data_IF_973001007689
#
_entry.id   IF_973001007689
#
_cell.length_a   1.000
_cell.length_b   1.000
_cell.length_c   1.000
_cell.angle_alpha   90.00
_cell.angle_beta   90.00
_cell.angle_gamma   90.00
#
_symmetry.space_group_name_H-M   'P 1'
#
loop_
_entity.id
_entity.type
_entity.pdbx_description
1 polymer ?
#
# COMPACT_ATOMS: atom_id res chain seq x y z
N UNK A 1 -21.30 7.38 -52.20
CA UNK A 1 -21.41 5.74 -52.30
C UNK A 1 -19.62 4.94 -52.39
N UNK A 2 -19.33 3.96 -51.43
CA UNK A 2 -19.40 3.12 -50.69
C UNK A 2 -19.24 3.20 -49.47
N UNK A 3 -20.25 3.14 -48.36
CA UNK A 3 -19.79 2.54 -46.84
C UNK A 3 -19.57 1.23 -46.70
N UNK A 4 -18.15 0.99 -46.04
CA UNK A 4 -18.08 -0.32 -45.54
C UNK A 4 -18.35 -0.14 -44.02
N UNK A 5 -19.16 -0.72 -43.54
CA UNK A 5 -19.11 -1.14 -42.10
C UNK A 5 -18.12 -1.63 -41.67
N UNK A 6 -17.67 -1.39 -39.85
CA UNK A 6 -16.44 -2.30 -39.20
C UNK A 6 -17.24 -3.39 -39.00
N UNK A 7 -16.62 -4.79 -38.38
CA UNK A 7 -17.36 -5.99 -37.73
C UNK A 7 -17.42 -5.71 -36.49
N UNK A 8 -18.86 -6.62 -35.98
CA UNK A 8 -19.27 -6.63 -34.97
C UNK A 8 -18.89 -8.03 -34.39
N UNK A 9 -18.43 -7.83 -33.19
CA UNK A 9 -17.86 -9.01 -32.81
C UNK A 9 -18.79 -9.59 -31.83
N UNK A 10 -19.29 -10.69 -31.87
CA UNK A 10 -20.41 -11.00 -31.09
C UNK A 10 -19.66 -12.61 -30.06
N UNK A 11 -19.66 -12.04 -29.03
CA UNK A 11 -19.28 -12.82 -27.93
C UNK A 11 -20.24 -14.13 -27.84
N UNK A 12 -19.94 -15.16 -28.23
CA UNK A 12 -20.87 -16.69 -27.83
C UNK A 12 -20.25 -17.04 -26.18
N UNK A 13 -21.33 -17.08 -25.31
CA UNK A 13 -20.82 -18.06 -24.25
C UNK A 13 -20.85 -19.61 -24.46
N UNK A 14 -19.55 -19.79 -23.88
CA UNK A 14 -18.94 -20.85 -24.18
C UNK A 14 -19.80 -21.96 -22.60
N UNK A 15 -20.49 -22.88 -22.82
CA UNK A 15 -20.87 -23.96 -21.75
C UNK A 15 -20.03 -24.88 -21.34
N UNK A 16 -20.24 -25.32 -20.29
CA UNK A 16 -18.85 -25.93 -19.27
C UNK A 16 -19.09 -27.43 -19.74
N UNK A 17 -17.83 -27.92 -19.51
CA UNK A 17 -17.52 -29.33 -19.68
C UNK A 17 -17.19 -29.79 -18.26
N UNK A 18 -17.22 -30.86 -18.42
CA UNK A 18 -17.01 -31.86 -17.31
C UNK A 18 -15.74 -32.40 -17.18
N UNK A 19 -15.87 -33.38 -16.06
CA UNK A 19 -14.22 -33.47 -15.98
C UNK A 19 -14.09 -35.16 -16.40
N UNK A 20 -12.84 -35.06 -16.19
CA UNK A 20 -12.04 -36.32 -16.07
C UNK A 20 -10.65 -36.25 -15.51
N UNK A 21 -11.09 -37.58 -14.56
CA UNK A 21 -10.26 -38.03 -12.85
C UNK A 21 -9.09 -38.86 -13.97
N UNK A 22 -8.08 -38.17 -13.51
CA UNK A 22 -6.42 -39.13 -14.00
C UNK A 22 -5.01 -39.05 -12.69
N UNK A 23 -5.16 -40.41 -12.02
CA UNK A 23 -4.39 -40.57 -10.97
C UNK A 23 -3.22 -41.45 -11.76
N UNK A 24 -2.21 -40.90 -11.12
CA UNK A 24 -0.74 -41.80 -11.21
C UNK A 24 0.19 -41.22 -10.39
N UNK A 25 1.17 -42.28 -9.49
CA UNK A 25 1.89 -42.34 -8.61
C UNK A 25 3.01 -42.85 -9.62
N UNK A 26 3.85 -41.83 -8.99
CA UNK A 26 5.72 -41.92 -9.31
C UNK A 26 6.45 -41.46 -7.83
N UNK A 27 6.98 -42.56 -7.55
CA UNK A 27 8.08 -42.93 -6.32
C UNK A 27 9.27 -42.22 -6.90
N UNK A 28 10.58 -41.48 -6.39
CA UNK A 28 11.45 -41.77 -6.81
C UNK A 28 12.81 -41.10 -5.15
N UNK A 29 13.18 -42.04 -4.71
CA UNK A 29 14.19 -41.83 -3.44
C UNK A 29 15.67 -41.57 -4.42
N UNK A 30 16.76 -40.44 -3.51
CA UNK A 30 18.00 -40.24 -3.28
C UNK A 30 18.19 -39.32 -3.03
N UNK A 31 19.38 -39.16 -1.46
CA UNK A 31 20.09 -38.64 -1.42
C UNK A 31 20.91 -37.20 -1.35
N UNK A 32 21.23 -35.72 -0.29
CA UNK A 32 21.56 -35.90 0.54
C UNK A 32 22.70 -34.74 0.18
N UNK A 33 22.87 -33.75 1.00
CA UNK A 33 23.63 -32.49 0.59
C UNK A 33 22.94 -31.42 1.56
N UNK A 34 23.65 -31.07 2.52
CA UNK A 34 23.31 -30.49 3.86
C UNK A 34 23.04 -28.57 3.96
N UNK A 35 21.65 -28.12 4.55
CA UNK A 35 22.38 -27.16 5.21
C UNK A 35 21.27 -27.28 6.25
N UNK A 36 21.39 -27.96 7.55
CA UNK A 36 20.60 -27.99 8.75
C UNK A 36 20.71 -26.71 9.60
N UNK A 37 19.84 -26.54 10.07
CA UNK A 37 19.41 -24.78 10.97
C UNK A 37 18.85 -23.74 10.60
N UNK A 38 17.12 -23.82 10.41
CA UNK A 38 16.43 -22.81 10.67
C UNK A 38 15.27 -23.99 10.59
N UNK A 39 14.68 -24.91 11.38
CA UNK A 39 13.64 -25.35 11.95
C UNK A 39 12.54 -24.86 12.55
N UNK A 40 11.47 -24.82 12.19
CA UNK A 40 10.28 -24.12 13.07
C UNK A 40 9.44 -22.90 12.38
N UNK A 41 9.58 -22.27 11.14
CA UNK A 41 8.37 -21.03 10.95
C UNK A 41 7.07 -21.30 10.41
N UNK A 42 6.25 -21.74 10.82
CA UNK A 42 4.46 -21.41 10.86
C UNK A 42 4.25 -21.16 8.78
N UNK A 43 4.73 -22.64 8.83
CA UNK A 43 4.27 -22.17 6.87
C UNK A 43 3.30 -22.23 6.25
N UNK A 44 2.21 -20.87 6.85
CA UNK A 44 1.17 -20.89 6.36
C UNK A 44 0.73 -19.51 5.52
N UNK A 45 -0.67 -20.23 4.79
CA UNK A 45 -1.11 -19.50 3.47
C UNK A 45 -1.35 -17.93 4.51
N UNK A 46 -1.49 -17.11 3.46
CA UNK A 46 -1.38 -15.38 3.94
C UNK A 46 -2.66 -15.41 4.97
N UNK A 47 -2.45 -14.57 5.62
CA UNK A 47 -4.36 -14.27 6.67
C UNK A 47 -4.96 -12.81 6.01
N UNK A 48 -5.81 -13.20 6.38
CA UNK A 48 -7.32 -12.30 5.73
C UNK A 48 -7.18 -11.08 7.13
N UNK A 49 -6.84 -9.98 6.63
CA UNK A 49 -6.51 -9.02 7.47
C UNK A 49 -8.04 -8.14 7.14
N UNK A 50 -8.14 -7.35 6.01
CA UNK A 50 -9.41 -6.89 5.50
C UNK A 50 -9.65 -7.82 4.20
N UNK A 51 -11.02 -8.43 4.52
CA UNK A 51 -11.67 -9.09 3.78
C UNK A 51 -12.17 -8.11 2.13
N UNK A 52 -11.76 -8.63 1.15
CA UNK A 52 -12.46 -7.72 -0.19
C UNK A 52 -14.05 -7.99 -0.28
N UNK A 53 -14.82 -8.72 0.46
CA UNK A 53 -15.88 -9.06 -0.10
C UNK A 53 -16.87 -8.36 0.79
N UNK A 54 -16.89 -8.32 2.02
CA UNK A 54 -17.32 -7.78 2.89
C UNK A 54 -17.01 -6.03 3.13
N UNK A 55 -15.36 -5.65 2.72
CA UNK A 55 -14.65 -4.27 3.42
C UNK A 55 -14.88 -4.31 4.72
N UNK A 56 -14.72 -5.36 5.48
CA UNK A 56 -14.44 -5.24 6.86
C UNK A 56 -13.17 -5.89 7.66
N UNK A 57 -12.93 -5.80 8.59
CA UNK A 57 -11.46 -6.05 9.32
C UNK A 57 -11.76 -7.66 10.03
N UNK A 58 -10.69 -8.39 9.57
CA UNK A 58 -10.65 -9.95 9.93
C UNK A 58 -10.17 -9.93 11.42
N UNK A 59 -9.88 -9.33 12.13
CA UNK A 59 -8.64 -9.47 13.40
C UNK A 59 -8.55 -10.49 14.29
N UNK A 60 -10.01 -11.00 13.65
CA UNK A 60 -9.73 -12.69 14.92
C UNK A 60 -9.08 -13.46 13.90
N UNK A 61 -8.73 -13.84 12.63
CA UNK A 61 -8.58 -14.58 11.38
C UNK A 61 -6.61 -14.20 11.81
N UNK A 62 -6.68 -12.92 12.29
CA UNK A 62 -4.56 -12.80 12.36
C UNK A 62 -3.94 -12.70 14.00
N UNK A 63 -4.85 -12.90 15.05
CA UNK A 63 -4.58 -12.44 16.20
C UNK A 63 -3.62 -13.46 16.69
N UNK A 64 -3.66 -14.75 16.45
CA UNK A 64 -3.31 -16.05 16.80
C UNK A 64 -1.46 -15.63 16.69
N UNK A 65 -1.12 -15.22 14.99
CA UNK A 65 0.55 -14.86 15.06
C UNK A 65 1.41 -13.76 15.68
N UNK A 66 0.25 -12.75 16.35
CA UNK A 66 0.42 -11.80 16.86
C UNK A 66 0.58 -11.58 18.28
N UNK A 67 -0.22 -12.92 19.25
CA UNK A 67 -0.27 -12.76 20.68
C UNK A 67 1.10 -12.60 21.39
N UNK A 68 2.21 -13.19 21.09
CA UNK A 68 3.17 -12.82 21.96
C UNK A 68 3.51 -10.90 22.40
N UNK A 69 3.09 -10.87 23.70
CA UNK A 69 3.70 -9.88 24.54
C UNK A 69 4.60 -8.89 23.98
N UNK A 70 5.39 -9.24 22.88
CA UNK A 70 6.39 -8.44 22.49
C UNK A 70 6.23 -7.17 22.05
N UNK A 71 7.11 -6.43 22.04
CA UNK A 71 6.73 -4.93 21.78
C UNK A 71 7.98 -4.60 20.79
N UNK A 72 8.60 -5.65 20.46
CA UNK A 72 9.79 -5.44 19.32
C UNK A 72 9.17 -6.17 18.44
N UNK A 73 8.39 -5.30 17.56
CA UNK A 73 7.74 -5.87 15.94
C UNK A 73 7.92 -4.74 15.20
N UNK A 74 7.85 -4.98 13.65
CA UNK A 74 7.79 -3.91 12.94
C UNK A 74 6.76 -4.26 12.02
N UNK A 75 6.20 -3.11 11.22
CA UNK A 75 4.96 -3.33 10.20
C UNK A 75 5.46 -2.72 9.21
N UNK A 76 5.63 -3.95 7.95
CA UNK A 76 5.75 -3.11 6.35
C UNK A 76 4.20 -3.21 5.75
N UNK A 77 4.07 -2.32 5.45
CA UNK A 77 2.85 -2.25 4.40
C UNK A 77 3.20 -1.91 2.66
N UNK A 78 2.49 -2.25 2.05
CA UNK A 78 3.14 -2.33 0.28
C UNK A 78 1.80 -1.94 -0.33
N UNK A 79 2.46 -0.78 -1.04
CA UNK A 79 1.16 -0.13 -2.14
C UNK A 79 1.94 -0.28 -3.40
N UNK A 80 0.78 -0.07 -4.74
CA UNK A 80 1.45 0.18 -6.20
C UNK A 80 0.21 -0.83 -7.20
N UNK A 81 1.09 -0.14 -8.42
CA UNK A 81 -0.24 -0.97 -9.54
C UNK A 81 0.22 -1.81 -9.38
N UNK A 82 -1.05 -3.03 -10.67
CA UNK A 82 -0.76 -4.24 -10.88
C UNK A 82 0.90 -4.36 -11.70
N UNK A 83 1.45 -5.76 -11.27
CA UNK A 83 2.58 -6.22 -11.84
C UNK A 83 3.90 -5.53 -11.57
N UNK A 84 3.93 -4.78 -10.53
CA UNK A 84 5.13 -4.22 -9.90
C UNK A 84 5.38 -5.12 -8.99
N UNK A 85 5.54 -6.24 -8.75
CA UNK A 85 6.14 -7.31 -8.35
C UNK A 85 5.90 -7.30 -6.35
N UNK A 86 4.90 -6.54 -5.92
CA UNK A 86 4.82 -6.50 -4.62
C UNK A 86 5.19 -7.19 -3.57
N UNK A 87 3.98 -8.50 -3.95
CA UNK A 87 4.08 -10.11 -3.28
C UNK A 87 5.44 -10.65 -3.14
N UNK A 88 6.09 -10.18 -4.46
CA UNK A 88 7.05 -11.36 -4.55
C UNK A 88 8.14 -10.76 -3.60
N UNK A 89 7.57 -9.07 -3.56
CA UNK A 89 9.08 -8.64 -2.09
C UNK A 89 8.96 -8.62 -0.95
N UNK A 90 7.67 -8.85 -0.83
CA UNK A 90 7.27 -9.37 0.74
C UNK A 90 7.62 -10.57 0.98
N UNK A 91 7.90 -11.48 0.33
CA UNK A 91 8.06 -13.02 0.36
C UNK A 91 9.82 -13.03 0.69
N UNK A 92 10.36 -11.89 -0.24
CA UNK A 92 11.65 -12.09 0.00
C UNK A 92 11.76 -11.57 1.12
N UNK A 93 11.54 -10.26 1.23
CA UNK A 93 11.34 -9.32 3.34
C UNK A 93 11.47 -10.30 4.29
N UNK A 94 10.51 -10.89 3.73
CA UNK A 94 9.76 -12.32 5.30
C UNK A 94 10.73 -13.68 5.22
N UNK A 95 11.68 -13.77 4.13
CA UNK A 95 12.49 -15.00 4.09
C UNK A 95 11.25 -16.09 3.20
N UNK A 96 10.19 -15.81 3.01
CA UNK A 96 9.72 -16.46 2.14
C UNK A 96 9.78 -17.17 0.59
N UNK A 97 10.65 -16.09 0.07
CA UNK A 97 10.82 -16.22 -1.43
C UNK A 97 10.85 -17.37 -2.23
N UNK A 98 10.88 -18.28 -1.75
CA UNK A 98 10.97 -19.83 -2.75
C UNK A 98 9.54 -20.02 -2.76
N UNK A 99 8.49 -19.89 -2.77
CA UNK A 99 6.97 -20.41 -2.41
C UNK A 99 5.84 -20.27 -3.46
N UNK A 100 6.19 -18.75 -3.99
CA UNK A 100 5.55 -18.35 -4.81
C UNK A 100 5.41 -17.62 -6.43
N UNK A 101 6.32 -18.37 -7.20
CA UNK A 101 6.52 -17.70 -8.05
C UNK A 101 5.82 -18.93 -9.31
N UNK A 102 4.50 -18.42 -9.17
CA UNK A 102 3.64 -19.59 -10.41
C UNK A 102 2.08 -19.58 -10.09
N UNK A 103 1.91 -17.73 -10.37
CA UNK A 103 0.47 -17.50 -11.40
C UNK A 103 0.91 -16.27 -11.93
N UNK A 104 1.12 -16.72 -13.32
CA UNK A 104 1.05 -15.86 -14.52
C UNK A 104 -0.07 -15.78 -15.35
N UNK A 105 -1.39 -15.31 -14.55
CA UNK A 105 -2.45 -14.40 -15.18
C UNK A 105 -2.43 -13.02 -14.70
N UNK A 106 -2.37 -12.83 -15.79
CA UNK A 106 -3.22 -10.61 -15.84
C UNK A 106 -3.85 -10.42 -14.93
N UNK A 107 -4.40 -11.15 -13.52
CA UNK A 107 -4.95 -10.93 -12.51
C UNK A 107 -4.73 -10.99 -11.30
N UNK A 108 -5.13 -9.95 -11.09
CA UNK A 108 -4.76 -9.73 -9.11
C UNK A 108 -5.14 -10.84 -8.23
N UNK A 109 -3.99 -11.20 -7.43
CA UNK A 109 -3.51 -12.56 -6.62
C UNK A 109 -4.20 -11.90 -5.02
N UNK A 110 -3.81 -10.91 -4.83
CA UNK A 110 -4.05 -9.71 -3.87
C UNK A 110 -5.67 -9.07 -3.90
N UNK A 111 -6.20 -9.41 -2.88
CA UNK A 111 -7.89 -9.01 -2.76
C UNK A 111 -7.85 -8.28 -0.69
N UNK A 112 -8.27 -7.24 -0.96
CA UNK A 112 -8.17 -6.53 0.17
C UNK A 112 -6.89 -5.94 1.08
N UNK A 113 -6.79 -6.53 2.45
CA UNK A 113 -5.45 -6.35 2.32
C UNK A 113 -4.87 -7.79 3.24
N UNK A 114 -3.69 -8.91 3.33
CA UNK A 114 -3.19 -9.75 3.29
C UNK A 114 -2.38 -9.27 4.59
N UNK A 115 -2.19 -10.27 5.50
CA UNK A 115 -1.19 -10.17 6.33
C UNK A 115 -0.38 -11.32 6.60
N UNK A 116 0.92 -11.03 7.00
CA UNK A 116 2.02 -11.99 6.85
C UNK A 116 3.27 -11.31 7.80
N UNK A 117 3.10 -12.60 9.01
CA UNK A 117 4.28 -12.83 10.05
C UNK A 117 5.19 -13.38 9.85
N UNK A 118 6.93 -12.81 9.87
CA UNK A 118 7.65 -14.10 10.08
C UNK A 118 8.18 -14.20 11.22
N UNK A 119 9.04 -15.21 11.14
CA UNK A 119 9.94 -15.95 12.56
C UNK A 119 10.47 -14.46 13.35
N UNK A 120 11.16 -13.86 12.60
CA UNK A 120 11.60 -12.66 13.17
C UNK A 120 10.85 -11.20 13.67
N UNK A 121 9.51 -11.81 13.62
CA UNK A 121 8.08 -10.74 14.34
C UNK A 121 8.05 -9.52 12.84
N UNK A 122 8.59 -9.53 11.60
CA UNK A 122 8.36 -8.56 10.85
C UNK A 122 6.64 -9.01 10.29
N UNK A 123 6.03 -7.93 10.33
CA UNK A 123 4.73 -8.12 9.82
C UNK A 123 4.68 -7.43 8.57
N UNK A 124 4.16 -8.01 7.70
CA UNK A 124 3.86 -7.89 6.35
C UNK A 124 2.26 -7.23 6.28
N UNK A 125 1.93 -6.64 5.43
CA UNK A 125 0.53 -6.05 4.62
C UNK A 125 0.83 -5.87 3.38
N UNK A 126 0.31 -7.15 2.85
CA UNK A 126 0.41 -6.96 1.37
C UNK A 126 -1.64 -6.21 0.91
N UNK A 127 -1.07 -5.20 -0.24
CA UNK A 127 -3.18 -5.08 -1.04
C UNK A 127 -3.28 -5.20 -1.85
N UNK A 128 -4.26 -5.50 -2.04
CA UNK A 128 -4.71 -5.03 -3.66
C UNK A 128 -4.29 -4.16 -4.11
N UNK A 129 -3.86 -4.67 -5.92
CA UNK A 129 -3.18 -3.52 -6.50
C UNK A 129 -4.12 -2.21 -6.93
N UNK A 130 -3.45 -0.89 -6.91
CA UNK A 130 -3.77 0.01 -6.98
C UNK A 130 -4.06 0.50 -8.72
N UNK A 131 -5.16 1.25 -8.93
CA UNK A 131 -5.17 1.56 -10.33
C UNK A 131 -5.54 0.34 -11.26
N UNK A 132 -5.57 -0.54 -10.76
CA UNK A 132 -5.90 -1.92 -11.47
C UNK A 132 -7.63 -2.13 -12.26
N UNK A 133 -7.14 -2.68 -13.38
CA UNK A 133 -8.80 -2.76 -14.35
C UNK A 133 -9.07 -4.53 -13.27
N UNK A 134 -8.01 -5.17 -12.95
CA UNK A 134 -8.28 -6.36 -13.38
C UNK A 134 -9.36 -6.21 -11.77
N UNK A 135 -8.95 -5.40 -10.83
CA UNK A 135 -9.63 -5.24 -9.13
C UNK A 135 -10.86 -4.44 -9.47
N UNK A 136 -11.26 -3.67 -10.63
CA UNK A 136 -12.43 -3.05 -10.93
C UNK A 136 -13.25 -4.15 -11.45
N UNK A 137 -12.90 -5.03 -12.49
CA UNK A 137 -13.68 -5.97 -13.04
C UNK A 137 -13.99 -7.08 -12.08
N UNK A 138 -13.18 -7.40 -10.94
CA UNK A 138 -13.67 -8.02 -9.76
C UNK A 138 -14.84 -7.37 -9.08
N UNK A 139 -14.64 -6.26 -8.06
CA UNK A 139 -15.38 -5.19 -7.86
C UNK A 139 -17.23 -5.17 -8.26
N UNK A 140 -17.02 -5.11 -9.81
CA UNK A 140 -18.11 -5.21 -10.37
C UNK A 140 -19.12 -6.84 -10.59
N UNK A 141 -18.27 -7.99 -10.49
CA UNK A 141 -18.86 -9.48 -10.51
C UNK A 141 -19.48 -9.29 -9.11
N UNK A 142 -18.53 -8.93 -8.38
CA UNK A 142 -18.60 -9.10 -7.08
C UNK A 142 -19.84 -8.89 -6.40
N UNK A 143 -19.80 -7.51 -6.24
CA UNK A 143 -20.63 -6.54 -5.96
C UNK A 143 -21.53 -6.27 -6.23
N UNK A 144 -21.96 -6.63 -7.64
CA UNK A 144 -23.13 -6.64 -8.61
C UNK A 144 -24.43 -6.26 -7.74
N UNK A 145 -24.63 -7.27 -6.79
CA UNK A 145 -25.75 -7.39 -5.99
C UNK A 145 -25.68 -6.20 -4.55
N UNK A 146 -25.07 -6.42 -4.18
CA UNK A 146 -24.54 -5.67 -2.43
C UNK A 146 -22.89 -5.27 -2.46
N UNK A 147 -23.18 -3.55 -2.86
CA UNK A 147 -21.57 -2.97 -2.64
C UNK A 147 -21.57 -3.24 -1.18
N UNK A 148 -20.29 -3.31 -0.82
CA UNK A 148 -20.22 -1.98 0.66
C UNK A 148 -20.70 -0.83 0.83
N UNK A 149 -21.51 -0.21 1.68
CA UNK A 149 -21.78 1.15 1.87
C UNK A 149 -21.21 1.72 2.21
N UNK A 150 -19.86 1.70 2.83
CA UNK A 150 -19.09 2.44 3.03
C UNK A 150 -18.52 3.07 2.01
N UNK A 151 -18.30 2.42 0.86
CA UNK A 151 -17.91 2.69 -0.31
C UNK A 151 -18.79 3.24 -1.55
N UNK A 152 -20.49 2.47 -1.77
CA UNK A 152 -21.03 2.91 -2.18
C UNK A 152 -21.88 3.74 -2.78
N UNK A 153 -22.17 4.20 -1.21
CA UNK A 153 -22.88 5.93 -0.57
C UNK A 153 -22.26 6.50 -1.04
N UNK A 154 -21.05 6.55 -0.91
CA UNK A 154 -19.92 7.97 -1.24
C UNK A 154 -19.88 8.68 -2.34
N UNK A 155 -19.71 7.04 -3.01
CA UNK A 155 -19.57 7.07 -4.90
C UNK A 155 -20.55 7.48 -5.07
N UNK A 156 -21.83 7.10 -4.99
CA UNK A 156 -23.13 7.11 -5.21
C UNK A 156 -23.76 9.05 -5.39
N UNK A 157 -23.52 9.43 -3.66
CA UNK A 157 -23.46 10.85 -3.65
C UNK A 157 -22.99 11.94 -4.26
N UNK A 158 -21.47 11.42 -5.01
CA UNK A 158 -20.42 11.92 -5.74
C UNK A 158 -20.85 12.17 -7.07
N UNK A 159 -21.45 11.12 -7.62
CA UNK A 159 -21.98 11.92 -9.05
C UNK A 159 -23.40 11.96 -9.48
N UNK A 160 -24.12 12.87 -8.42
CA UNK A 160 -24.90 13.81 -8.70
C UNK A 160 -26.51 12.97 -8.68
N UNK A 161 -26.94 14.01 -8.51
CA UNK A 161 -28.81 13.90 -7.95
C UNK A 161 -29.51 13.55 -8.91
N UNK A 162 -29.02 12.80 -10.58
CA UNK A 162 -29.29 11.82 -10.95
C UNK A 162 -29.76 10.53 -11.07
N UNK A 163 -30.97 10.27 -10.17
CA UNK A 163 -31.45 9.16 -10.07
C UNK A 163 -30.34 7.63 -10.63
N UNK A 164 -29.01 7.85 -10.50
CA UNK A 164 -28.09 7.06 -10.80
C UNK A 164 -28.58 5.64 -10.46
N UNK A 165 -28.88 4.73 -11.18
CA UNK A 165 -29.60 3.57 -11.42
C UNK A 165 -28.66 2.58 -10.65
N UNK A 166 -27.89 2.69 -11.04
CA UNK A 166 -26.42 2.11 -10.77
C UNK A 166 -24.91 2.39 -10.02
N UNK A 167 -24.49 1.51 -9.42
CA UNK A 167 -23.57 1.73 -8.60
C UNK A 167 -21.86 2.23 -9.21
N UNK A 168 -21.17 3.65 -9.35
CA UNK A 168 -20.31 4.08 -10.18
C UNK A 168 -19.03 3.44 -9.27
N UNK A 169 -18.85 2.00 -9.78
CA UNK A 169 -17.34 1.22 -9.31
C UNK A 169 -16.27 2.13 -9.37
N UNK A 170 -16.09 2.82 -10.63
CA UNK A 170 -14.83 3.28 -10.76
C UNK A 170 -14.58 4.80 -9.42
N UNK A 171 -15.55 5.06 -9.01
CA UNK A 171 -15.69 5.32 -7.92
C UNK A 171 -15.59 4.85 -6.60
N UNK A 172 -16.09 3.71 -6.53
CA UNK A 172 -15.99 2.42 -5.29
C UNK A 172 -14.22 2.31 -5.52
N UNK A 173 -13.86 1.94 -6.11
CA UNK A 173 -12.88 1.78 -6.52
C UNK A 173 -11.58 2.64 -6.27
N UNK A 174 -11.74 3.99 -6.37
CA UNK A 174 -10.85 4.92 -6.19
C UNK A 174 -11.22 5.29 -4.42
N UNK A 175 -11.94 5.22 -4.25
CA UNK A 175 -12.37 5.58 -2.66
C UNK A 175 -11.53 3.70 -1.34
N UNK A 176 -11.96 2.82 -2.24
CA UNK A 176 -11.47 1.89 -1.63
C UNK A 176 -9.40 2.20 -1.59
N UNK A 177 -9.16 2.79 -2.45
CA UNK A 177 -7.52 2.65 -2.95
C UNK A 177 -7.23 3.98 -1.63
N UNK A 178 -8.05 4.72 -1.46
CA UNK A 178 -7.80 5.92 -0.60
C UNK A 178 -8.14 5.77 0.48
N UNK A 179 -8.90 5.13 1.24
CA UNK A 179 -9.17 4.06 2.55
C UNK A 179 -7.83 3.44 2.74
N UNK A 180 -7.06 2.30 1.94
CA UNK A 180 -6.39 1.26 1.92
C UNK A 180 -5.07 2.22 2.15
N UNK A 181 -4.81 2.97 1.27
CA UNK A 181 -3.51 4.45 1.30
C UNK A 181 -3.25 4.87 2.80
N UNK A 182 -4.72 5.10 3.11
CA UNK A 182 -4.89 6.48 4.24
C UNK A 182 -4.26 5.36 5.68
N UNK A 183 -5.13 4.16 5.65
CA UNK A 183 -5.08 2.69 6.51
C UNK A 183 -3.14 2.76 6.94
N UNK A 184 -2.83 2.30 5.78
CA UNK A 184 -1.51 2.16 5.97
C UNK A 184 -0.32 2.94 6.29
N UNK A 185 -0.61 4.27 5.91
CA UNK A 185 0.03 5.29 5.96
C UNK A 185 -0.25 5.56 8.03
N UNK A 186 -1.38 5.69 8.48
CA UNK A 186 -1.82 5.83 9.39
C UNK A 186 -1.56 4.36 10.74
N UNK A 187 -1.02 3.35 9.73
CA UNK A 187 -0.58 2.45 10.98
C UNK A 187 0.33 1.29 11.04
N UNK A 188 0.98 1.76 9.59
CA UNK A 188 2.50 1.25 9.04
C UNK A 188 3.28 1.51 9.88
N UNK A 189 4.48 0.82 10.26
CA UNK A 189 5.64 1.61 10.73
C UNK A 189 6.59 1.90 9.31
N UNK A 190 6.45 1.28 8.58
CA UNK A 190 6.74 1.49 7.04
C UNK A 190 5.86 1.56 6.21
N UNK A 191 5.84 1.96 4.88
CA UNK A 191 4.84 1.84 3.42
C UNK A 191 6.03 1.69 2.55
N UNK A 192 6.39 0.78 1.59
CA UNK A 192 6.87 0.81 0.38
C UNK A 192 6.15 1.07 -0.77
N UNK A 193 5.75 1.86 -1.61
CA UNK A 193 5.01 2.39 -2.54
C UNK A 193 5.53 2.29 -3.96
N UNK A 194 5.38 1.52 -4.74
CA UNK A 194 5.51 0.70 -5.53
C UNK A 194 5.55 1.70 -6.95
N UNK A 195 6.31 2.29 -7.66
CA UNK A 195 6.19 3.02 -8.72
C UNK A 195 6.66 2.53 -10.21
N UNK A 196 5.86 3.34 -10.87
CA UNK A 196 6.71 2.35 -12.56
C UNK A 196 7.51 3.61 -12.95
N UNK A 197 8.74 3.35 -13.35
CA UNK A 197 9.82 3.96 -14.03
C UNK A 197 10.30 4.59 -12.85
N UNK A 198 11.30 5.42 -13.35
CA UNK A 198 12.22 6.74 -12.81
C UNK A 198 11.69 7.69 -14.00
N UNK A 199 10.56 8.46 -13.79
CA UNK A 199 10.16 9.68 -14.77
C UNK A 199 8.54 10.03 -14.50
N UNK A 200 7.62 10.74 -15.23
CA UNK A 200 6.30 10.61 -15.29
C UNK A 200 5.49 9.69 -15.14
N UNK A 201 6.08 8.41 -15.20
CA UNK A 201 5.55 6.88 -15.00
C UNK A 201 4.98 6.78 -13.24
N UNK A 202 5.88 7.50 -13.05
CA UNK A 202 5.72 7.35 -11.35
C UNK A 202 5.19 8.92 -10.59
N UNK A 203 4.42 9.49 -11.76
CA UNK A 203 4.12 10.83 -11.07
C UNK A 203 2.39 10.28 -10.41
N UNK A 204 1.60 9.72 -11.53
CA UNK A 204 0.36 9.38 -10.90
C UNK A 204 0.54 8.96 -9.39
N UNK A 205 1.02 7.92 -8.97
CA UNK A 205 1.64 7.47 -8.24
C UNK A 205 1.95 8.29 -6.87
N UNK A 206 2.97 9.51 -7.14
CA UNK A 206 3.31 10.35 -6.01
C UNK A 206 2.27 11.57 -5.86
N UNK A 207 1.32 11.86 -6.84
CA UNK A 207 0.37 12.48 -6.78
C UNK A 207 -1.09 11.78 -5.91
N UNK A 208 -1.04 10.58 -5.87
CA UNK A 208 -1.96 9.82 -4.84
C UNK A 208 -1.28 9.77 -3.69
N UNK A 209 -0.10 9.34 -3.62
CA UNK A 209 0.74 9.91 -1.69
C UNK A 209 0.83 10.86 -1.02
N UNK A 210 0.66 12.10 -1.49
CA UNK A 210 -0.06 13.26 -1.07
C UNK A 210 -1.26 13.64 -1.33
N UNK A 211 -2.11 12.86 -1.76
CA UNK A 211 -3.47 13.15 -1.47
C UNK A 211 -3.90 11.99 -0.29
N UNK A 212 -2.98 10.72 -0.33
CA UNK A 212 -3.09 9.68 0.86
C UNK A 212 -2.71 10.42 2.21
N UNK A 213 -1.70 11.46 2.17
CA UNK A 213 -0.85 11.94 3.16
C UNK A 213 -2.13 13.15 3.57
N UNK A 214 -2.42 13.91 2.95
CA UNK A 214 -3.69 14.42 3.18
C UNK A 214 -4.39 14.02 4.36
N UNK A 215 -5.05 13.40 3.58
CA UNK A 215 -5.98 12.14 4.21
C UNK A 215 -6.02 11.71 5.13
N UNK A 216 -5.01 11.62 5.60
CA UNK A 216 -4.48 10.59 6.72
C UNK A 216 -4.56 11.68 8.37
N UNK A 217 -4.61 12.59 7.67
CA UNK A 217 -4.61 13.80 8.90
C UNK A 217 -6.44 13.32 10.24
N UNK A 218 -5.86 13.18 11.55
CA UNK A 218 -7.04 12.61 12.07
C UNK A 218 -7.60 11.57 12.50
N UNK A 219 -6.57 10.54 11.92
CA UNK A 219 -6.67 8.67 11.65
C UNK A 219 -5.67 9.14 13.08
N UNK A 220 -6.61 8.06 14.34
CA UNK A 220 -5.72 7.98 15.85
C UNK A 220 -4.54 7.10 15.45
N UNK A 221 -3.44 7.21 15.94
CA UNK A 221 -2.37 6.33 16.02
C UNK A 221 -2.78 5.00 16.71
N UNK A 222 -2.70 3.81 15.71
CA UNK A 222 -2.82 2.94 16.43
C UNK A 222 -2.81 2.07 17.80
N UNK A 223 -1.52 2.91 18.59
CA UNK A 223 -0.74 2.02 19.95
C UNK A 223 -1.75 2.93 21.01
N UNK A 224 -2.60 3.77 20.63
CA UNK A 224 -3.86 4.80 21.87
C UNK A 224 -4.24 3.54 21.98
N UNK A 225 -5.35 3.87 23.72
CA UNK A 225 -6.20 3.15 23.94
C UNK A 225 -7.14 3.25 23.03
N UNK A 226 -8.17 2.12 23.32
CA UNK A 226 -9.50 2.70 22.20
C UNK A 226 -10.29 3.71 23.16
N UNK A 227 -11.34 4.93 22.66
CA UNK A 227 -11.96 5.88 22.89
C UNK A 227 -12.86 5.35 23.35
N UNK A 228 -13.25 5.35 24.85
CA UNK A 228 -14.66 4.91 25.48
C UNK A 228 -15.71 5.72 24.75
N UNK A 229 -16.57 5.01 24.05
CA UNK A 229 -18.09 5.71 23.48
C UNK A 229 -18.76 6.52 24.19
N UNK A 230 -18.59 6.24 25.40
CA UNK A 230 -19.14 6.68 26.44
C UNK A 230 -18.95 7.97 27.68
N UNK A 231 -18.00 8.56 26.58
CA UNK A 231 -17.44 10.00 27.02
C UNK A 231 -17.61 10.86 26.05
N UNK A 232 -19.26 11.40 26.59
CA UNK A 232 -20.02 12.43 25.96
C UNK A 232 -18.90 13.94 26.14
N UNK A 233 -18.16 14.38 25.04
CA UNK A 233 -17.55 16.06 25.67
C UNK A 233 -17.99 16.81 26.16
N UNK A 234 -19.50 16.67 26.83
CA UNK A 234 -20.36 17.17 27.62
C UNK A 234 -20.12 16.32 29.53
N UNK A 235 -18.95 15.50 29.44
CA UNK A 235 -19.02 15.13 30.96
C UNK A 235 -17.99 15.92 31.51
N UNK A 236 -16.39 15.96 30.48
CA UNK A 236 -15.71 17.05 30.61
C UNK A 236 -16.37 18.46 31.18
N UNK A 237 -17.67 18.70 30.14
CA UNK A 237 -18.10 20.27 30.12
C UNK A 237 -18.83 20.75 31.48
N UNK A 238 -19.56 19.40 32.35
CA UNK A 238 -20.34 19.59 33.33
C UNK A 238 -19.75 19.64 34.47
N UNK A 239 -18.55 18.50 34.43
CA UNK A 239 -17.40 19.01 35.60
C UNK A 239 -17.12 20.19 35.67
N UNK A 240 -16.30 21.20 34.72
CA UNK A 240 -15.71 21.92 34.57
C UNK A 240 -16.79 23.27 34.26
N UNK A 241 -17.90 23.36 34.06
CA UNK A 241 -19.61 24.49 34.31
C UNK A 241 -19.42 24.19 35.57
N UNK A 242 -19.03 23.67 36.56
CA UNK A 242 -19.20 24.28 37.95
C UNK A 242 -18.24 24.49 38.59
N UNK A 243 -17.23 24.53 37.89
CA UNK A 243 -15.70 24.91 38.06
C UNK A 243 -15.38 26.54 37.13
N UNK A 244 -16.30 26.84 36.50
CA UNK A 244 -15.56 28.47 35.76
C UNK A 244 -14.39 27.79 35.05
N UNK A 245 -13.87 26.93 34.78
CA UNK A 245 -12.92 26.14 33.82
C UNK A 245 -13.09 26.44 32.42
N UNK A 246 -12.66 27.29 31.41
CA UNK A 246 -12.59 26.84 29.93
C UNK A 246 -12.27 25.43 29.70
N UNK A 247 -13.05 25.61 28.74
CA UNK A 247 -13.01 23.59 28.38
C UNK A 247 -11.78 23.50 27.69
N UNK A 248 -11.02 22.99 28.10
CA UNK A 248 -9.57 22.37 27.83
C UNK A 248 -9.54 22.13 26.59
N UNK A 249 -8.83 22.41 25.86
CA UNK A 249 -8.50 22.18 24.48
C UNK A 249 -8.11 20.87 24.24
N UNK A 250 -9.05 20.34 23.74
CA UNK A 250 -8.25 18.61 23.95
C UNK A 250 -7.14 18.77 23.18
N UNK A 251 -6.15 17.91 23.49
CA UNK A 251 -4.78 17.92 22.95
C UNK A 251 -5.38 17.75 21.15
N UNK A 252 -4.77 18.04 20.35
CA UNK A 252 -4.52 17.58 19.00
C UNK A 252 -4.64 15.96 18.99
N UNK A 253 -5.47 15.03 18.52
CA UNK A 253 -5.34 13.52 18.67
C UNK A 253 -3.66 13.62 18.18
N UNK A 254 -3.03 12.55 18.68
CA UNK A 254 -1.73 11.66 17.84
C UNK A 254 -1.48 11.00 16.99
N UNK A 255 -1.46 11.85 16.19
CA UNK A 255 -1.75 11.10 14.64
C UNK A 255 -0.13 10.31 14.90
N UNK A 256 -0.04 8.99 13.94
CA UNK A 256 0.81 8.80 13.39
C UNK A 256 0.92 8.74 11.74
N UNK A 257 2.01 8.79 11.54
CA UNK A 257 2.63 8.40 9.71
C UNK A 257 3.48 7.71 9.44
N UNK A 258 3.24 6.53 8.96
CA UNK A 258 4.30 5.94 8.18
C UNK A 258 6.16 6.82 7.59
N UNK A 259 7.18 6.25 7.71
CA UNK A 259 8.25 6.14 7.31
C UNK A 259 7.72 5.70 5.61
N UNK A 260 8.00 6.53 4.45
CA UNK A 260 7.89 6.07 2.89
C UNK A 260 9.14 6.07 1.96
N UNK A 261 9.19 4.60 1.75
CA UNK A 261 10.12 4.00 1.21
C UNK A 261 9.43 4.18 -0.70
N UNK A 262 9.61 5.03 -1.57
CA UNK A 262 9.22 4.53 -2.79
C UNK A 262 10.37 3.96 -3.86
N UNK A 263 10.05 3.07 -4.61
CA UNK A 263 10.34 1.74 -5.22
C UNK A 263 10.21 2.14 -6.41
N UNK A 264 11.07 2.34 -7.00
CA UNK A 264 10.86 2.90 -8.74
C UNK A 264 11.27 0.93 -9.48
N UNK A 265 10.65 0.52 -10.46
CA UNK A 265 10.17 -0.49 -10.87
C UNK A 265 10.91 -0.09 -12.11
N UNK A 266 11.83 -0.37 -12.76
CA UNK A 266 12.28 -0.17 -14.21
C UNK A 266 12.34 -1.54 -15.16
N UNK A 267 11.74 -1.21 -16.39
CA UNK A 267 11.91 -2.20 -17.59
C UNK A 267 13.02 -3.10 -17.18
N UNK A 268 12.48 -4.54 -17.39
CA UNK A 268 13.79 -6.10 -17.45
C UNK A 268 14.71 -5.22 -18.56
N UNK A 269 15.92 -5.88 -18.47
CA UNK A 269 17.11 -5.28 -19.05
C UNK A 269 17.06 -3.13 -20.01
N UNK A 270 16.60 -2.71 -18.76
CA UNK A 270 16.99 -1.06 -18.92
C UNK A 270 18.36 -0.88 -18.47
N UNK A 271 19.31 -1.83 -17.72
CA UNK A 271 20.73 -1.38 -17.45
C UNK A 271 20.25 -0.90 -15.75
N UNK A 272 21.58 -0.75 -15.39
CA UNK A 272 21.43 -0.08 -13.84
C UNK A 272 21.22 1.25 -14.18
N UNK A 273 20.50 1.66 -13.02
CA UNK A 273 20.22 3.39 -13.41
C UNK A 273 21.56 3.90 -13.45
N UNK A 274 21.82 4.74 -14.37
CA UNK A 274 22.71 5.94 -14.25
C UNK A 274 23.14 6.98 -12.85
N UNK A 275 24.38 7.10 -12.46
CA UNK A 275 24.08 8.50 -11.32
C UNK A 275 23.43 9.44 -11.94
N UNK A 276 23.70 10.21 -12.91
CA UNK A 276 23.02 11.10 -13.39
C UNK A 276 21.24 11.28 -13.45
N UNK A 277 20.58 9.78 -13.55
CA UNK A 277 19.66 9.44 -13.59
C UNK A 277 18.94 9.88 -11.95
N UNK A 278 19.70 8.92 -11.06
CA UNK A 278 19.45 9.14 -9.71
C UNK A 278 19.35 10.27 -9.19
N UNK A 279 20.42 11.08 -9.43
CA UNK A 279 20.91 12.39 -9.14
C UNK A 279 19.02 13.34 -9.91
N UNK A 280 18.37 12.89 -10.62
CA UNK A 280 17.83 13.73 -11.40
C UNK A 280 16.14 13.14 -10.54
N UNK A 281 16.23 12.30 -10.27
CA UNK A 281 14.82 11.36 -9.52
C UNK A 281 15.05 12.52 -7.82
N UNK A 282 16.30 11.96 -7.50
CA UNK A 282 16.23 12.83 -6.65
C UNK A 282 15.94 14.75 -6.36
N UNK A 283 16.27 15.08 -7.21
CA UNK A 283 15.98 16.51 -7.36
C UNK A 283 14.48 16.51 -7.64
N UNK A 284 14.12 15.68 -8.55
CA UNK A 284 12.31 15.30 -8.71
C UNK A 284 11.60 15.14 -7.76
N UNK A 285 12.38 14.25 -6.83
CA UNK A 285 11.42 13.92 -5.49
C UNK A 285 11.26 15.16 -4.41
N UNK A 286 12.90 15.66 -4.35
CA UNK A 286 12.68 16.93 -3.23
C UNK A 286 11.86 17.85 -3.26
N UNK A 287 12.15 18.56 -5.13
CA UNK A 287 10.98 19.58 -5.27
C UNK A 287 9.71 18.94 -5.26
N UNK A 288 9.23 17.59 -5.95
CA UNK A 288 7.81 17.24 -5.55
C UNK A 288 7.08 17.35 -4.31
N UNK A 289 7.86 16.66 -3.22
CA UNK A 289 7.26 16.28 -1.72
C UNK A 289 7.91 17.59 -1.26
N UNK A 290 8.51 18.77 -1.41
CA UNK A 290 9.46 20.00 -0.47
C UNK A 290 8.14 20.10 1.17
N UNK A 291 6.71 20.48 0.40
CA UNK A 291 5.69 20.74 1.81
C UNK A 291 5.34 19.54 2.51
N UNK A 292 5.70 17.78 1.97
CA UNK A 292 5.17 16.81 2.35
C UNK A 292 5.46 16.63 3.71
N UNK A 293 4.92 15.50 4.45
CA UNK A 293 4.60 15.80 5.48
C UNK A 293 5.76 13.68 5.41
N UNK A 294 6.05 13.52 4.42
CA UNK A 294 6.62 12.26 3.93
C UNK A 294 7.83 12.01 4.13
N UNK A 295 8.30 12.97 3.85
CA UNK A 295 10.19 13.48 3.90
C UNK A 295 10.26 13.61 5.17
N UNK A 296 11.32 12.65 5.32
CA UNK A 296 11.90 12.01 7.16
C UNK A 296 13.55 12.46 6.73
N UNK A 297 14.16 12.84 8.26
CA UNK A 297 16.10 12.80 8.55
C UNK A 297 16.01 11.69 7.67
N UNK A 298 17.62 11.48 7.31
CA UNK A 298 18.31 10.35 6.91
C UNK A 298 17.47 9.39 5.96
N UNK A 299 16.82 9.88 4.76
CA UNK A 299 15.99 8.98 4.31
C UNK A 299 17.56 8.22 3.43
N UNK A 300 16.43 6.55 3.17
CA UNK A 300 17.25 5.40 2.68
C UNK A 300 17.09 6.09 0.76
N UNK A 301 18.49 6.21 0.23
CA UNK A 301 18.83 6.72 -1.04
C UNK A 301 19.94 5.38 -1.49
N UNK A 302 19.45 5.21 -2.92
CA UNK A 302 20.43 4.17 -3.63
C UNK A 302 21.66 4.96 -4.13
N UNK A 303 21.44 6.20 -4.20
CA UNK A 303 22.97 6.66 -4.81
C UNK A 303 23.97 7.11 -3.73
N UNK A 304 23.36 7.10 -2.47
CA UNK A 304 24.51 7.19 -1.33
C UNK A 304 25.29 5.58 -0.77
N UNK A 305 24.64 4.49 -2.02
CA UNK A 305 25.09 3.49 -1.44
C UNK A 305 26.14 3.08 -2.54
N UNK A 306 25.76 3.80 -3.87
CA UNK A 306 26.51 3.35 -5.23
C UNK A 306 28.22 4.49 -5.02
N UNK A 307 27.95 4.96 -4.29
CA UNK A 307 29.54 5.99 -3.72
C UNK A 307 29.77 5.09 -2.65
N UNK A 308 29.61 4.26 -1.85
CA UNK A 308 29.99 3.84 -0.23
C UNK A 308 31.44 2.80 -0.59
N UNK A 309 31.75 2.46 -1.93
CA UNK A 309 32.00 1.24 -2.17
C UNK A 309 33.58 1.75 -2.28
N UNK A 310 33.98 3.57 -2.26
CA UNK A 310 35.71 3.30 -2.54
C UNK A 310 35.94 4.80 -1.52
N UNK A 311 36.61 3.77 -0.08
CA UNK A 311 37.12 4.90 0.83
C UNK A 311 37.93 5.77 0.45
N UNK A 312 37.76 7.03 0.81
CA UNK A 312 38.62 8.08 1.15
C UNK A 312 38.03 9.26 1.73
N UNK A 313 38.26 9.81 3.34
CA UNK A 313 37.64 10.34 3.91
C UNK A 313 38.00 12.02 2.96
N UNK A 314 37.11 12.60 2.55
CA UNK A 314 37.25 13.80 2.09
C UNK A 314 35.98 14.33 2.55
N UNK A 315 35.44 14.97 3.91
CA UNK A 315 34.73 15.92 3.98
C UNK A 315 34.86 16.75 3.07
N UNK A 316 34.16 17.51 2.43
CA UNK A 316 34.05 18.90 1.61
C UNK A 316 33.02 19.61 3.08
N UNK A 317 33.38 20.22 3.84
CA UNK A 317 32.36 21.12 4.61
C UNK A 317 31.31 22.09 3.86
N UNK A 318 30.32 22.14 3.34
CA UNK A 318 29.42 22.63 2.86
C UNK A 318 27.90 22.59 2.98
N UNK A 319 27.84 22.68 4.62
CA UNK A 319 26.59 22.93 5.21
C UNK A 319 25.27 22.06 4.98
N UNK A 320 25.26 21.01 5.34
CA UNK A 320 23.70 20.81 6.21
C UNK A 320 23.38 20.00 6.72
N UNK A 321 22.92 19.73 8.19
CA UNK A 321 22.91 17.94 8.12
C UNK A 321 22.32 17.20 7.53
N UNK A 322 22.14 15.88 7.71
CA UNK A 322 21.44 14.96 6.96
C UNK A 322 19.60 15.95 6.59
N UNK A 323 19.83 16.23 5.57
CA UNK A 323 18.59 16.87 5.22
C UNK A 323 17.52 15.90 5.34
N UNK A 324 16.24 16.61 5.00
CA UNK A 324 15.46 15.75 4.91
C UNK A 324 14.76 15.51 3.91
N UNK A 325 14.68 14.13 3.31
CA UNK A 325 14.79 14.06 2.07
C UNK A 325 13.19 12.97 2.11
N UNK A 326 12.98 12.49 0.89
CA UNK A 326 12.29 11.28 0.40
C UNK A 326 13.26 10.04 0.34
N UNK A 327 12.73 9.21 1.08
CA UNK A 327 13.67 7.81 1.03
C UNK A 327 13.29 7.33 -0.69
N UNK A 328 14.11 6.21 -1.22
CA UNK A 328 13.51 5.77 -2.55
C UNK A 328 14.79 5.11 -2.85
N UNK A 329 14.27 3.96 -3.64
CA UNK A 329 15.08 2.74 -4.07
C UNK A 329 14.58 2.34 -5.64
N UNK A 330 15.41 2.38 -6.76
CA UNK A 330 15.37 1.75 -8.01
C UNK A 330 15.85 -0.17 -8.03
N UNK A 331 14.46 -0.60 -8.42
CA UNK A 331 14.63 -2.25 -8.70
C UNK A 331 14.92 -2.21 -10.04
N UNK A 332 14.81 -3.48 -10.98
CA UNK A 332 14.76 -3.98 -12.72
C UNK A 332 13.31 -4.32 -12.25
N UNK A 333 12.58 -4.90 -12.84
CA UNK A 333 11.44 -5.68 -13.27
C UNK A 333 11.77 -6.90 -12.80
N UNK A 334 10.96 -7.76 -12.45
CA UNK A 334 11.50 -9.50 -12.72
C UNK A 334 11.17 -9.59 -14.52
N UNK A 335 12.34 -10.38 -14.70
CA UNK A 335 11.81 -10.88 -15.97
C UNK A 335 10.45 -11.81 -16.25
N UNK A 336 9.62 -11.63 -17.09
CA UNK A 336 8.44 -12.32 -17.34
C UNK A 336 9.05 -13.38 -18.17
N UNK A 337 9.26 -14.60 -17.98
CA UNK A 337 9.72 -15.68 -18.57
C UNK A 337 9.78 -15.54 -19.89
N UNK A 338 10.86 -15.79 -21.24
CA UNK A 338 11.28 -16.94 -20.95
C UNK A 338 12.69 -16.66 -21.02
N UNK A 339 13.62 -15.81 -21.37
CA UNK A 339 15.21 -16.09 -21.12
C UNK A 339 15.50 -16.25 -19.40
N UNK A 340 16.24 -16.97 -19.48
CA UNK A 340 16.93 -17.49 -17.72
C UNK A 340 17.29 -16.19 -17.46
N UNK A 341 17.54 -15.07 -17.71
CA UNK A 341 18.29 -13.78 -17.30
C UNK A 341 17.37 -13.61 -16.10
N UNK A 342 17.79 -14.44 -15.15
CA UNK A 342 17.22 -13.75 -13.64
C UNK A 342 17.40 -12.10 -13.35
N UNK A 343 16.45 -11.70 -13.15
CA UNK A 343 16.44 -10.35 -12.34
C UNK A 343 17.38 -10.24 -11.67
N UNK A 344 18.37 -8.92 -11.22
CA UNK A 344 19.74 -9.06 -10.45
C UNK A 344 18.99 -9.14 -8.91
N UNK A 345 19.75 -10.44 -8.03
CA UNK A 345 18.85 -10.89 -6.88
C UNK A 345 19.48 -10.23 -6.08
N UNK A 346 20.43 -9.33 -6.14
CA UNK A 346 21.53 -8.26 -5.42
C UNK A 346 20.37 -7.81 -5.23
N UNK A 347 20.12 -6.54 -6.25
CA UNK A 347 19.72 -5.04 -6.12
C UNK A 347 18.16 -5.64 -5.13
N UNK A 348 17.44 -6.93 -5.13
CA UNK A 348 16.81 -6.87 -4.33
C UNK A 348 16.97 -7.19 -2.72
N UNK A 349 18.05 -8.25 -3.03
CA UNK A 349 18.56 -8.58 -1.52
C UNK A 349 19.13 -6.96 -0.56
N UNK A 350 20.02 -6.15 -1.64
CA UNK A 350 20.61 -5.33 -0.89
C UNK A 350 19.04 -4.18 -0.46
N UNK A 351 17.94 -4.10 -1.10
CA UNK A 351 17.14 -3.16 -0.71
C UNK A 351 16.43 -3.85 0.73
N UNK A 352 16.51 -5.49 0.58
CA UNK A 352 15.63 -6.19 1.75
C UNK A 352 17.02 -5.97 3.08
N UNK A 353 17.95 -5.66 2.84
CA UNK A 353 18.87 -5.41 3.76
C UNK A 353 19.06 -4.16 4.65
N UNK A 354 18.85 -3.73 3.73
CA UNK A 354 18.73 -1.95 4.38
C UNK A 354 17.25 -2.07 4.37
N UNK A 355 16.48 -2.68 4.36
CA UNK A 355 15.43 -2.38 4.90
C UNK A 355 15.11 -3.29 6.79
N UNK A 356 15.74 -4.14 6.73
CA UNK A 356 15.95 -5.06 7.95
C UNK A 356 16.71 -4.31 8.68
N UNK A 357 18.09 -3.79 8.35
CA UNK A 357 19.08 -3.09 8.98
C UNK A 357 18.37 -1.79 9.88
N UNK A 358 17.77 -1.10 9.07
CA UNK A 358 17.06 0.44 9.71
C UNK A 358 16.62 0.14 10.74
N UNK A 359 16.45 1.03 12.10
CA UNK A 359 15.76 0.95 13.12
C UNK A 359 14.10 1.10 12.27
N UNK A 360 12.98 0.30 13.36
CA UNK A 360 11.81 0.39 12.94
C UNK A 360 10.76 2.10 13.53
N UNK A 361 10.13 2.78 12.68
CA UNK A 361 10.03 4.02 13.19
C UNK A 361 9.18 3.43 14.16
N UNK A 362 9.30 4.18 15.44
CA UNK A 362 7.95 4.39 16.47
C UNK A 362 7.11 4.80 16.12
N UNK A 363 6.07 3.98 17.18
CA UNK A 363 4.43 4.61 17.40
C UNK A 363 4.64 5.92 17.99
N UNK A 364 3.34 6.34 18.52
CA UNK A 364 3.02 7.31 19.64
C UNK A 364 3.68 6.91 20.62
N UNK A 365 3.12 5.09 21.43
CA UNK A 365 3.45 4.23 22.47
C UNK A 365 3.87 3.12 22.21
N UNK A 366 4.84 2.99 22.81
CA UNK A 366 5.08 1.27 22.86
C UNK A 366 4.11 0.63 23.23
N UNK A 367 3.30 -0.28 22.07
CA UNK A 367 2.63 -1.09 22.51
C UNK A 367 2.38 -3.19 22.04
N UNK A 368 1.76 -3.35 22.05
CA UNK A 368 1.96 -5.04 21.39
C UNK A 368 1.75 -5.62 19.89
N UNK A 369 1.92 -6.40 18.98
CA UNK A 369 1.78 -6.31 17.93
C UNK A 369 -0.16 -6.73 18.20
N UNK A 370 -0.64 -7.61 19.32
CA UNK A 370 -1.87 -7.60 19.56
C UNK A 370 -2.65 -6.13 20.15
N UNK A 371 -2.16 -5.00 20.83
CA UNK A 371 -2.52 -4.01 21.06
C UNK A 371 -2.62 -3.23 19.88
N UNK A 372 -1.91 -2.87 19.11
CA UNK A 372 -1.46 -2.66 17.51
C UNK A 372 -2.63 -2.63 16.91
N UNK A 373 -3.27 -4.62 16.82
CA UNK A 373 -4.05 -5.07 15.89
C UNK A 373 -5.46 -4.48 16.46
N UNK A 374 -5.70 -4.53 17.50
CA UNK A 374 -6.98 -3.77 18.10
C UNK A 374 -6.95 -2.54 17.69
N UNK A 375 -6.43 -1.30 17.81
CA UNK A 375 -6.23 -0.06 17.48
C UNK A 375 -6.58 0.07 16.05
N UNK A 376 -5.77 -0.49 14.85
CA UNK A 376 -6.28 -0.66 13.54
C UNK A 376 -7.78 -1.24 13.47
N UNK A 377 -8.06 -2.36 13.85
CA UNK A 377 -9.38 -2.61 13.16
C UNK A 377 -10.29 -2.36 14.12
N UNK A 378 -9.64 -1.65 15.37
CA UNK A 378 -11.08 -0.34 16.23
C UNK A 378 -11.07 0.61 15.84
N UNK A 379 -10.45 1.79 16.15
CA UNK A 379 -10.18 3.52 15.75
C UNK A 379 -9.96 4.00 14.80
N UNK A 380 -8.67 3.09 14.27
CA UNK A 380 -8.19 3.71 13.15
C UNK A 380 -9.06 3.47 11.88
N UNK A 381 -9.68 1.88 11.81
CA UNK A 381 -10.11 1.39 10.61
C UNK A 381 -11.83 2.28 10.41
N UNK A 382 -12.31 2.32 11.43
CA UNK A 382 -13.36 3.21 12.15
C UNK A 382 -13.26 4.88 11.24
N UNK A 383 -12.65 5.38 11.53
CA UNK A 383 -12.09 6.65 11.38
C UNK A 383 -11.56 6.86 9.64
N UNK A 384 -11.26 5.87 9.05
CA UNK A 384 -10.92 5.50 7.67
C UNK A 384 -12.30 5.56 7.05
N UNK A 385 -12.88 4.30 7.33
CA UNK A 385 -13.85 3.55 6.74
C UNK A 385 -15.28 4.99 6.95
N UNK A 386 -15.57 5.68 7.76
CA UNK A 386 -16.46 6.82 8.35
C UNK A 386 -15.90 8.07 7.83
N UNK A 387 -14.67 8.02 7.36
CA UNK A 387 -14.10 9.81 6.77
C UNK A 387 -15.07 10.92 6.22
N UNK A 388 -15.41 11.89 6.23
CA UNK A 388 -16.19 12.61 5.58
C UNK A 388 -14.95 13.15 4.96
N UNK A 389 -13.54 13.21 5.24
CA UNK A 389 -12.27 13.92 4.35
C UNK A 389 -12.43 13.33 3.09
N UNK A 390 -11.97 12.13 3.36
CA UNK A 390 -12.12 11.02 2.11
C UNK A 390 -13.07 11.11 1.32
N UNK A 391 -14.35 11.44 1.91
CA UNK A 391 -15.94 11.16 1.04
C UNK A 391 -15.81 12.77 0.07
N UNK A 392 -15.40 13.29 0.90
CA UNK A 392 -15.55 15.19 0.37
C UNK A 392 -14.55 15.54 -0.93
N UNK A 393 -13.51 14.78 -0.65
CA UNK A 393 -12.22 14.94 -1.43
C UNK A 393 -12.62 14.29 -2.43
N UNK A 394 -13.01 12.79 -2.34
CA UNK A 394 -13.60 12.20 -4.06
C UNK A 394 -14.74 12.89 -4.48
N UNK A 395 -15.76 13.31 -3.68
CA UNK A 395 -16.95 14.12 -3.78
C UNK A 395 -16.27 15.15 -5.03
N UNK A 396 -14.96 15.92 -4.72
CA UNK A 396 -14.87 17.28 -5.15
C UNK A 396 -14.26 16.93 -6.50
N UNK A 397 -13.44 16.00 -6.60
CA UNK A 397 -12.91 15.40 -7.56
C UNK A 397 -13.35 14.98 -8.32
N UNK A 398 -14.44 14.06 -8.24
CA UNK A 398 -15.54 13.16 -9.25
C UNK A 398 -16.34 14.48 -10.20
N UNK A 399 -16.80 15.89 -9.25
CA UNK A 399 -17.38 16.94 -9.76
C UNK A 399 -16.36 17.46 -10.91
N UNK A 400 -14.93 17.63 -10.44
CA UNK A 400 -14.22 18.63 -11.06
C UNK A 400 -13.45 17.26 -12.60
N UNK A 401 -13.55 16.84 -12.16
CA UNK A 401 -13.28 15.31 -13.66
C UNK A 401 -14.31 15.42 -14.58
N UNK A 402 -15.53 15.46 -14.07
CA UNK A 402 -16.94 15.30 -14.99
C UNK A 402 -17.54 16.61 -15.44
N UNK A 403 -16.91 17.43 -14.53
CA UNK A 403 -17.43 18.76 -15.27
C UNK A 403 -16.05 19.53 -16.13
N UNK A 404 -15.31 19.29 -16.43
CA UNK A 404 -13.80 19.31 -16.66
C UNK A 404 -13.72 19.09 -18.36
N UNK A 405 -14.89 19.55 -19.28
CA UNK A 405 -14.46 19.18 -20.57
C UNK A 405 -15.73 20.33 -21.36
N UNK A 406 -15.93 21.38 -20.88
CA UNK A 406 -17.13 22.01 -21.17
C UNK A 406 -16.59 23.59 -20.70
N UNK A 407 -15.92 23.98 -19.92
CA UNK A 407 -15.54 25.45 -19.58
C UNK A 407 -14.26 26.18 -19.71
N UNK A 408 -13.32 25.19 -19.95
CA UNK A 408 -11.86 25.92 -20.45
C UNK A 408 -11.74 26.08 -21.42
N UNK A 409 -12.08 27.14 -22.29
CA UNK A 409 -11.66 27.97 -23.30
C UNK A 409 -9.98 27.58 -23.56
N UNK A 410 -9.01 26.20 -24.15
CA UNK A 410 -8.08 26.07 -24.63
C UNK A 410 -8.13 27.47 -25.77
N UNK A 411 -7.45 28.47 -25.28
CA UNK A 411 -6.52 29.16 -26.98
C UNK A 411 -5.73 28.11 -27.03
N UNK A 412 -5.93 27.96 -28.30
CA UNK A 412 -4.94 27.21 -29.44
C UNK A 412 -3.68 28.02 -29.90
N UNK A 413 -2.58 27.44 -30.10
CA UNK A 413 -1.80 27.91 -30.87
C UNK A 413 -1.87 27.85 -32.05
#
# INVERSE_FOLDING_TARGET
>A
MSSQPLPRAVLRKAAPAAGVVGSSSGAQAGEEGGFAGREGIQDGEPYCLLDSTTWQMCPQAVAGPLTAASHDFCVTGVLGAQGLCKSAFLNRLLGTAGRQAQQQRWQHCTRGITLRVSADRQVALDTQPLFSASVLADMVARWEQQPPAALAAPAVAAAGEGKAAAVPYEGVQALAQLQLAVLLLSTCHRVLVFCEGVGDGARCTWDFMLTAEMLARGIPDPSLPPRDPQQPATVAAGAAAAAGAQPARQAPPQEHLAEVVLVHVVAAGSGEPSAAQLQLLDRQLDAFFASSRLRRPGPLRMLEQSGASNGSGHSTSGGSGPGEGMSYWVLPALPGGSSGSAADPAAWATLVAQLLGRPCPPLARRCSGQQWLRGVAGDCWRAVRKSTDIATFYSRLARTQLKGAAGWGLARP
#
